data_IF_095240456160
#
_entry.id   IF_095240456160
#
_cell.length_a   1.000
_cell.length_b   1.000
_cell.length_c   1.000
_cell.angle_alpha   90.00
_cell.angle_beta   90.00
_cell.angle_gamma   90.00
#
_symmetry.space_group_name_H-M   'P 1'
#
loop_
_entity.id
_entity.type
_entity.pdbx_description
1 polymer ?
#
# COMPACT_ATOMS: atom_id res chain seq x y z
N UNK A 1 0.79 -4.61 23.19
CA UNK A 1 1.54 -5.12 22.43
C UNK A 1 1.10 -5.29 21.17
N UNK A 2 1.65 -4.76 19.77
CA UNK A 2 1.19 -4.93 18.50
C UNK A 2 0.85 -6.58 18.33
N UNK A 3 -0.09 -6.53 17.78
CA UNK A 3 -0.43 -7.86 17.06
C UNK A 3 0.17 -7.98 15.75
N UNK A 4 0.90 -8.11 15.55
CA UNK A 4 1.40 -8.05 13.93
C UNK A 4 0.57 -9.07 12.99
N UNK A 5 -0.08 -9.01 12.14
CA UNK A 5 -1.34 -9.16 10.78
C UNK A 5 -0.31 -9.29 9.72
N UNK A 6 -0.33 -10.07 9.08
CA UNK A 6 0.51 -11.06 7.77
C UNK A 6 -0.54 -10.83 7.07
N UNK A 7 -0.05 -10.09 5.68
CA UNK A 7 -0.52 -10.55 4.96
C UNK A 7 -0.04 -10.90 3.38
N UNK A 8 -0.44 -11.28 2.36
CA UNK A 8 0.15 -11.62 1.15
C UNK A 8 0.27 -10.63 -0.48
N UNK A 9 1.29 -10.23 -0.66
CA UNK A 9 0.91 -9.92 -2.01
C UNK A 9 1.29 -10.86 -2.94
N UNK A 10 0.03 -10.97 -3.60
CA UNK A 10 -0.42 -11.68 -4.57
C UNK A 10 -0.19 -12.11 -6.00
N UNK A 11 0.25 -10.42 -6.14
CA UNK A 11 1.55 -9.66 -7.51
C UNK A 11 2.82 -10.36 -7.25
N UNK A 12 2.98 -10.64 -5.85
CA UNK A 12 4.51 -11.20 -5.84
C UNK A 12 4.81 -12.73 -6.23
N UNK A 13 3.34 -13.41 -5.91
CA UNK A 13 3.79 -14.82 -6.68
C UNK A 13 3.98 -15.09 -7.73
N UNK A 14 3.46 -14.41 -8.70
CA UNK A 14 3.51 -14.13 -10.00
C UNK A 14 2.61 -15.69 -11.06
N UNK A 15 1.44 -16.00 -10.13
CA UNK A 15 0.38 -16.79 -10.20
C UNK A 15 -0.87 -16.23 -10.50
N UNK A 16 -1.58 -17.36 -11.61
CA UNK A 16 -3.09 -16.69 -11.51
C UNK A 16 -3.73 -16.64 -10.46
N UNK A 17 -4.43 -15.80 -10.33
CA UNK A 17 -5.53 -15.41 -9.02
C UNK A 17 -5.82 -16.46 -8.25
N UNK A 18 -6.39 -17.14 -8.87
CA UNK A 18 -7.27 -18.41 -8.06
C UNK A 18 -6.03 -19.21 -7.05
N UNK A 19 -4.66 -19.37 -7.93
CA UNK A 19 -3.38 -20.44 -7.88
C UNK A 19 -3.07 -18.94 -6.76
N UNK A 20 -2.72 -18.43 -6.29
CA UNK A 20 -2.12 -17.26 -5.55
C UNK A 20 -3.12 -17.39 -4.04
N UNK A 21 -4.40 -17.06 -4.40
CA UNK A 21 -5.02 -17.31 -2.94
C UNK A 21 -4.83 -18.53 -2.58
N UNK A 22 -4.93 -19.69 -3.23
CA UNK A 22 -4.37 -20.92 -2.80
C UNK A 22 -3.07 -21.15 -1.84
N UNK A 23 -2.55 -20.56 -2.42
CA UNK A 23 -1.16 -20.27 -2.27
C UNK A 23 -0.60 -19.72 -0.70
N UNK A 24 -1.25 -18.48 -1.05
CA UNK A 24 -1.45 -17.65 0.75
C UNK A 24 -2.04 -18.63 1.07
N UNK A 25 -3.27 -19.00 1.08
CA UNK A 25 -3.72 -19.86 1.96
C UNK A 25 -3.17 -20.89 2.90
N UNK A 26 -2.51 -21.78 1.79
CA UNK A 26 -1.47 -22.69 2.42
C UNK A 26 -0.52 -21.97 3.01
N UNK A 27 0.14 -21.13 2.74
CA UNK A 27 1.13 -20.56 3.40
C UNK A 27 0.65 -19.67 5.13
N UNK A 28 -0.50 -19.49 5.38
CA UNK A 28 -1.22 -19.55 6.45
C UNK A 28 -1.22 -18.10 6.59
N UNK A 29 -1.60 -17.70 5.34
CA UNK A 29 -2.28 -15.97 5.36
C UNK A 29 -3.59 -15.62 6.32
N UNK A 30 -3.49 -14.45 6.89
CA UNK A 30 -4.73 -14.08 7.01
C UNK A 30 -5.47 -12.91 6.52
N UNK A 31 -4.47 -12.68 5.15
CA UNK A 31 -5.34 -11.54 4.47
C UNK A 31 -4.02 -11.61 3.25
N UNK A 32 -4.82 -10.55 1.98
CA UNK A 32 -3.31 -10.72 0.84
C UNK A 32 -4.06 -9.14 0.76
N UNK A 33 -3.20 -8.84 -0.12
CA UNK A 33 -2.98 -7.45 -1.39
C UNK A 33 -3.08 -8.32 -2.78
N UNK A 34 -4.25 -7.72 -3.40
CA UNK A 34 -4.48 -7.50 -4.52
C UNK A 34 -4.34 -6.27 -5.33
N UNK A 35 -3.87 -6.66 -6.46
CA UNK A 35 -3.59 -5.26 -7.66
C UNK A 35 -4.62 -5.42 -8.59
N UNK A 36 -5.18 -3.99 -8.70
CA UNK A 36 -6.43 -3.56 -9.27
C UNK A 36 -6.14 -3.41 -11.03
N UNK A 37 -5.06 -4.02 -11.60
CA UNK A 37 -4.75 -5.05 -12.86
C UNK A 37 -5.33 -5.99 -13.36
N UNK A 38 -5.57 -5.84 -14.33
CA UNK A 38 -6.02 -7.06 -15.73
C UNK A 38 -7.46 -7.92 -15.32
N UNK A 39 -7.54 -8.90 -14.64
CA UNK A 39 -8.89 -9.34 -14.26
C UNK A 39 -9.73 -8.79 -13.33
N UNK A 40 -8.91 -7.94 -12.49
CA UNK A 40 -9.85 -7.78 -11.29
C UNK A 40 -10.09 -5.83 -11.27
N UNK A 41 -9.24 -5.37 -12.45
CA UNK A 41 -9.79 -3.98 -13.10
C UNK A 41 -11.55 -3.70 -12.58
N UNK A 42 -11.39 -2.85 -11.88
CA UNK A 42 -13.28 -2.36 -11.79
C UNK A 42 -13.83 -2.62 -13.45
N UNK A 43 -13.68 -1.65 -13.97
CA UNK A 43 -13.87 -1.79 -15.69
C UNK A 43 -14.12 -3.22 -16.40
N UNK A 44 -13.80 -4.14 -16.33
CA UNK A 44 -13.52 -6.00 -16.74
C UNK A 44 -14.59 -6.41 -15.67
N UNK A 45 -14.21 -6.29 -14.28
CA UNK A 45 -15.12 -7.24 -13.69
C UNK A 45 -16.36 -7.19 -13.29
N UNK A 46 -17.36 -7.84 -13.55
CA UNK A 46 -18.62 -8.03 -13.42
C UNK A 46 -18.95 -7.79 -11.90
N UNK A 47 -20.52 -7.30 -11.50
CA UNK A 47 -20.88 -7.81 -10.14
C UNK A 47 -21.00 -9.10 -9.66
N UNK A 48 -21.09 -10.12 -10.78
CA UNK A 48 -20.93 -11.78 -10.64
C UNK A 48 -19.72 -11.84 -10.07
N UNK A 49 -18.57 -11.60 -11.14
CA UNK A 49 -17.23 -11.64 -11.06
C UNK A 49 -17.11 -11.08 -9.32
N UNK A 50 -17.30 -10.23 -8.76
CA UNK A 50 -17.00 -9.42 -7.60
C UNK A 50 -17.26 -10.39 -6.37
N UNK A 51 -18.68 -10.68 -6.72
CA UNK A 51 -18.91 -11.72 -5.71
C UNK A 51 -18.58 -13.27 -5.93
N UNK A 52 -18.36 -13.95 -6.61
CA UNK A 52 -17.21 -15.14 -7.07
C UNK A 52 -16.21 -14.82 -6.45
N UNK A 53 -15.62 -13.69 -6.62
CA UNK A 53 -13.53 -13.60 -5.85
C UNK A 53 -14.42 -13.47 -4.31
N UNK A 54 -15.08 -12.80 -3.60
CA UNK A 54 -15.74 -12.43 -2.14
C UNK A 54 -15.92 -13.91 -1.65
N UNK A 55 -16.75 -14.47 -2.54
CA UNK A 55 -16.89 -15.90 -2.20
C UNK A 55 -15.82 -16.69 -1.94
N UNK A 56 -14.91 -16.73 -2.62
CA UNK A 56 -13.57 -17.38 -3.01
C UNK A 56 -12.65 -17.30 -1.35
N UNK A 57 -12.69 -15.60 -1.78
CA UNK A 57 -12.02 -15.08 0.00
C UNK A 57 -12.33 -15.75 1.02
N UNK A 58 -13.77 -15.78 0.91
CA UNK A 58 -14.54 -16.29 2.23
C UNK A 58 -14.32 -18.30 2.34
N UNK A 59 -14.01 -18.53 1.23
CA UNK A 59 -13.97 -20.40 1.36
C UNK A 59 -12.89 -20.75 1.86
N UNK A 60 -11.55 -19.51 1.65
CA UNK A 60 -10.19 -19.76 2.11
C UNK A 60 -10.37 -18.83 3.48
N UNK A 61 -11.12 -18.30 3.90
CA UNK A 61 -10.78 -17.36 5.16
C UNK A 61 -9.89 -16.58 4.87
N UNK A 62 -9.99 -16.16 4.16
CA UNK A 62 -8.61 -14.85 3.57
C UNK A 62 -9.47 -13.56 3.85
N UNK A 63 -8.78 -12.15 4.28
CA UNK A 63 -9.31 -11.28 4.42
C UNK A 63 -8.47 -10.09 2.94
N UNK A 64 -8.97 -9.19 2.77
CA UNK A 64 -8.70 -8.19 1.37
C UNK A 64 -7.68 -7.34 2.57
N UNK A 65 -6.57 -6.88 2.74
CA UNK A 65 -5.28 -5.84 3.53
C UNK A 65 -6.08 -4.67 2.98
N UNK A 66 -5.52 -4.56 1.49
CA UNK A 66 -5.57 -3.71 0.95
C UNK A 66 -5.70 -3.40 -0.61
N UNK A 67 -6.38 -2.78 -1.49
CA UNK A 67 -6.17 -3.01 -2.79
C UNK A 67 -5.20 -2.37 -3.71
N UNK A 68 -4.04 -2.82 -4.12
CA UNK A 68 -2.90 -1.67 -4.80
C UNK A 68 -3.27 -1.64 -6.22
N UNK A 69 -3.65 0.17 -6.26
CA UNK A 69 -3.83 0.93 -7.57
C UNK A 69 -2.84 1.68 -8.08
N UNK A 70 -2.26 1.13 -9.23
CA UNK A 70 -0.45 1.68 -9.84
C UNK A 70 -1.26 2.85 -10.91
N UNK A 71 -1.01 3.75 -10.48
CA UNK A 71 -1.29 4.92 -11.81
C UNK A 71 -0.14 5.20 -12.63
N UNK A 72 -0.16 5.99 -13.68
CA UNK A 72 0.90 6.08 -14.55
C UNK A 72 1.20 7.47 -14.48
N UNK A 73 0.60 7.99 -13.91
CA UNK A 73 1.06 9.55 -13.43
C UNK A 73 0.25 9.81 -12.42
N UNK A 74 0.77 10.90 -11.26
CA UNK A 74 0.40 12.08 -10.27
C UNK A 74 -0.93 12.37 -10.67
N UNK A 75 -1.72 12.81 -9.66
CA UNK A 75 -3.04 13.07 -9.75
C UNK A 75 -2.48 14.98 -9.88
N UNK A 76 -1.41 15.16 -9.50
CA UNK A 76 -0.85 16.83 -10.03
C UNK A 76 -0.86 16.67 -11.85
N UNK A 77 -1.06 16.00 -12.51
CA UNK A 77 -0.66 15.93 -13.65
C UNK A 77 -2.13 16.08 -14.58
N UNK A 78 -2.31 16.74 -15.38
CA UNK A 78 -3.62 17.30 -16.05
C UNK A 78 -4.41 16.63 -16.81
N UNK A 79 -3.15 16.04 -17.74
CA UNK A 79 -3.22 15.15 -19.21
C UNK A 79 -3.86 13.76 -18.44
N UNK A 80 -5.22 13.48 -18.66
CA UNK A 80 -6.08 12.48 -18.73
C UNK A 80 -6.17 12.34 -16.65
N UNK A 81 -6.51 13.94 -16.13
CA UNK A 81 -6.81 13.45 -15.12
C UNK A 81 -8.42 12.66 -14.72
N UNK A 82 -8.85 13.40 -14.98
CA UNK A 82 -10.41 12.67 -14.76
C UNK A 82 -10.63 11.62 -14.71
N UNK A 83 -10.28 11.09 -15.91
CA UNK A 83 -10.08 9.30 -16.32
C UNK A 83 -9.23 8.73 -14.64
N UNK A 84 -8.39 8.87 -14.50
CA UNK A 84 -7.67 8.44 -13.20
C UNK A 84 -8.24 8.53 -12.40
N UNK A 85 -8.96 9.75 -11.86
CA UNK A 85 -9.75 10.22 -10.54
C UNK A 85 -10.96 9.29 -10.43
N UNK A 86 -11.59 9.15 -11.82
CA UNK A 86 -12.91 8.30 -12.00
C UNK A 86 -12.54 6.21 -12.21
N UNK A 87 -11.11 6.12 -12.21
CA UNK A 87 -10.84 5.07 -12.42
C UNK A 87 -10.40 4.17 -10.54
N UNK A 88 -9.83 5.82 -9.98
CA UNK A 88 -9.93 5.60 -8.60
C UNK A 88 -10.97 5.29 -7.36
N UNK A 89 -11.87 6.11 -8.25
CA UNK A 89 -13.16 5.83 -7.61
C UNK A 89 -13.41 4.37 -7.51
N UNK A 90 -13.59 3.81 -8.56
CA UNK A 90 -14.04 2.67 -8.90
C UNK A 90 -13.39 1.45 -8.39
N UNK A 91 -11.89 1.60 -8.19
CA UNK A 91 -10.89 0.98 -7.27
C UNK A 91 -11.63 0.96 -5.70
N UNK A 92 -11.82 2.34 -5.34
CA UNK A 92 -12.01 2.55 -3.43
C UNK A 92 -13.61 1.61 -3.65
N UNK A 93 -14.64 1.85 -4.83
CA UNK A 93 -15.75 1.03 -4.34
C UNK A 93 -15.51 -0.27 -4.04
N UNK A 94 -14.64 -0.99 -5.18
CA UNK A 94 -14.32 -2.10 -5.38
C UNK A 94 -13.46 -2.92 -3.90
N UNK A 95 -12.73 -2.36 -3.46
CA UNK A 95 -12.31 -2.34 -2.02
C UNK A 95 -13.38 -2.16 -1.17
N UNK A 96 -14.48 -1.72 -1.01
CA UNK A 96 -15.02 -1.74 -0.32
C UNK A 96 -16.22 -3.02 -0.54
N UNK A 97 -16.36 -3.08 -1.39
CA UNK A 97 -16.94 -4.18 -1.99
C UNK A 97 -16.51 -5.92 -1.57
N UNK A 98 -15.02 -5.68 -1.78
CA UNK A 98 -14.37 -6.96 -0.98
C UNK A 98 -13.73 -7.02 0.16
N UNK A 99 -14.39 -6.10 1.00
CA UNK A 99 -14.11 -6.28 2.53
C UNK A 99 -12.83 -5.10 2.98
N UNK A 100 -11.93 -4.89 1.79
CA UNK A 100 -11.03 -3.81 2.00
C UNK A 100 -11.31 -2.47 2.32
N UNK A 101 -10.33 -1.69 3.55
CA UNK A 101 -10.82 -0.49 4.14
C UNK A 101 -9.78 0.77 3.04
N UNK A 102 -8.53 0.00 2.53
CA UNK A 102 -7.58 0.95 1.99
C UNK A 102 -7.68 0.32 0.62
N UNK A 103 -6.86 1.42 -0.11
CA UNK A 103 -6.64 1.44 -1.61
C UNK A 103 -5.24 2.21 -1.76
N UNK A 104 -4.30 1.34 -1.66
CA UNK A 104 -2.59 1.87 -2.07
C UNK A 104 -2.53 2.37 -3.18
N UNK A 105 -1.58 3.97 -3.71
CA UNK A 105 -1.85 3.92 -4.87
C UNK A 105 -0.40 5.12 -4.44
N UNK A 106 0.54 5.46 -5.88
CA UNK A 106 1.52 6.93 -5.69
C UNK A 106 0.70 7.48 -6.39
N UNK A 107 0.22 9.05 -5.09
CA UNK A 107 -0.34 9.77 -5.88
C UNK A 107 0.67 10.62 -6.55
N UNK A 108 1.44 10.80 -6.82
CA UNK A 108 2.42 11.60 -7.40
C UNK A 108 3.57 12.52 -6.74
N UNK A 109 4.62 13.10 -7.52
CA UNK A 109 5.54 14.00 -6.91
C UNK A 109 4.86 15.12 -5.85
N UNK A 110 4.87 15.45 -4.40
CA UNK A 110 4.51 16.23 -3.97
C UNK A 110 5.63 18.02 -3.73
N UNK A 111 4.85 18.70 -4.71
CA UNK A 111 5.89 19.92 -4.68
C UNK A 111 6.46 20.77 -3.56
N UNK A 112 7.99 20.60 -3.79
CA UNK A 112 8.43 21.32 -2.93
C UNK A 112 7.81 22.84 -2.20
N UNK A 113 7.32 23.62 -3.25
CA UNK A 113 6.41 24.52 -2.70
C UNK A 113 4.85 23.99 -2.35
N UNK A 114 4.63 24.74 -1.24
CA UNK A 114 2.86 24.62 -1.06
C UNK A 114 1.64 25.66 -1.82
N UNK A 115 2.25 25.64 -2.94
CA UNK A 115 1.46 26.78 -3.90
C UNK A 115 2.14 26.57 -5.08
N UNK A 116 0.46 26.94 -6.44
CA UNK A 116 0.84 27.10 -7.44
C UNK A 116 -0.31 25.90 -8.03
N UNK A 117 -0.14 25.70 -9.45
CA UNK A 117 -1.40 25.15 -9.96
C UNK A 117 -1.01 23.24 -9.91
N UNK A 118 0.13 22.71 -9.50
CA UNK A 118 0.39 21.53 -9.30
C UNK A 118 -0.09 21.21 -8.12
N UNK A 119 0.20 22.21 -7.19
CA UNK A 119 0.09 21.87 -5.95
C UNK A 119 -1.80 21.75 -5.52
N UNK A 120 -1.89 22.69 -5.92
CA UNK A 120 -3.11 23.24 -5.79
C UNK A 120 -4.49 21.99 -6.43
N UNK A 121 -3.80 21.95 -7.62
CA UNK A 121 -4.78 20.35 -8.64
C UNK A 121 -4.15 18.95 -7.69
N UNK A 122 -2.89 18.70 -6.89
CA UNK A 122 -3.07 17.76 -6.38
C UNK A 122 -3.92 17.37 -4.94
N UNK A 123 -4.28 18.90 -4.49
CA UNK A 123 -5.15 18.89 -3.02
C UNK A 123 -5.97 19.12 -3.17
N UNK A 124 -6.57 19.46 -4.45
CA UNK A 124 -8.12 19.38 -4.68
C UNK A 124 -8.72 17.90 -4.89
N UNK A 125 -7.59 17.44 -5.94
CA UNK A 125 -7.92 16.13 -6.48
C UNK A 125 -8.37 14.78 -5.21
N UNK A 126 -7.10 15.23 -4.48
CA UNK A 126 -6.28 14.07 -3.21
C UNK A 126 -8.00 14.71 -2.02
N UNK A 127 -8.37 15.92 -1.88
CA UNK A 127 -9.58 16.11 -0.99
C UNK A 127 -10.79 15.18 -1.56
N UNK A 128 -11.06 15.86 -3.01
CA UNK A 128 -12.15 15.11 -4.15
C UNK A 128 -12.31 13.41 -3.60
N UNK A 129 -11.17 12.81 -3.67
CA UNK A 129 -10.97 11.34 -3.56
C UNK A 129 -11.06 10.83 -2.17
N UNK A 130 -10.58 11.95 -0.96
CA UNK A 130 -10.65 11.65 0.47
C UNK A 130 -12.66 11.47 0.59
N UNK A 131 -13.51 12.83 0.11
CA UNK A 131 -14.37 12.41 0.15
C UNK A 131 -15.03 11.73 0.03
N UNK A 132 -14.82 11.09 -1.16
CA UNK A 132 -15.28 9.73 -2.26
C UNK A 132 -15.26 8.49 -0.75
N UNK A 133 -13.95 8.28 -0.87
CA UNK A 133 -13.83 7.10 0.23
C UNK A 133 -14.00 7.67 1.54
N UNK A 134 -14.60 8.49 2.67
CA UNK A 134 -15.51 9.00 3.46
C UNK A 134 -16.64 7.71 3.29
N UNK A 135 -17.25 8.56 1.78
CA UNK A 135 -18.78 8.06 1.45
C UNK A 135 -18.95 6.26 0.98
N UNK A 136 -17.82 5.75 0.66
CA UNK A 136 -17.57 4.57 0.36
C UNK A 136 -17.02 3.55 1.23
N UNK A 137 -16.13 3.96 2.05
CA UNK A 137 -15.94 3.19 3.15
C UNK A 137 -14.24 2.77 2.73
N UNK A 138 -13.81 3.33 2.14
CA UNK A 138 -12.24 2.87 1.78
C UNK A 138 -11.50 3.76 1.12
N UNK A 139 -10.25 4.08 2.07
CA UNK A 139 -9.74 5.47 2.08
C UNK A 139 -8.33 5.02 1.10
N UNK A 140 -7.99 6.30 0.66
CA UNK A 140 -6.94 6.25 -0.29
C UNK A 140 -5.76 6.19 0.52
N UNK A 141 -4.52 6.02 0.44
CA UNK A 141 -3.24 5.99 1.21
C UNK A 141 -2.18 5.75 0.05
N UNK A 142 -1.24 6.98 0.11
CA UNK A 142 -0.16 7.01 -0.34
C UNK A 142 1.07 6.61 0.01
N UNK A 143 1.23 5.86 -1.28
CA UNK A 143 2.90 5.51 -1.01
C UNK A 143 3.79 5.95 -0.71
N UNK A 144 4.48 5.64 0.30
CA UNK A 144 5.97 6.41 0.85
C UNK A 144 6.69 5.51 -0.35
N UNK A 145 7.95 6.36 -0.28
CA UNK A 145 9.48 5.93 -0.62
C UNK A 145 10.16 6.41 -1.86
N UNK A 146 9.17 7.16 -2.77
CA UNK A 146 9.81 7.77 -3.97
C UNK A 146 10.17 9.80 -3.29
N UNK A 147 8.86 9.59 -2.61
CA UNK A 147 9.01 11.20 -1.63
C UNK A 147 9.42 11.26 -0.75
N UNK A 148 9.73 12.39 0.37
CA UNK A 148 10.49 12.94 1.02
C UNK A 148 9.37 13.05 2.26
N UNK A 149 9.72 12.10 3.26
CA UNK A 149 8.55 12.00 4.16
C UNK A 149 7.68 13.50 4.69
N UNK A 150 8.68 14.31 4.81
CA UNK A 150 8.43 15.70 5.42
C UNK A 150 7.33 16.41 4.41
N UNK A 151 7.22 16.42 3.08
CA UNK A 151 6.67 16.50 2.03
C UNK A 151 5.18 15.77 2.27
N UNK A 152 5.40 14.27 2.36
CA UNK A 152 5.00 13.59 2.09
C UNK A 152 3.17 14.60 3.45
N UNK A 153 3.52 14.54 4.76
CA UNK A 153 3.27 15.43 5.54
C UNK A 153 2.48 16.43 5.27
N UNK A 154 3.39 17.55 4.97
CA UNK A 154 2.82 18.32 4.56
C UNK A 154 1.74 18.53 3.77
N UNK A 155 1.52 17.81 2.79
CA UNK A 155 0.64 17.27 1.85
C UNK A 155 -0.83 16.65 2.43
N UNK A 156 -0.76 15.67 3.43
CA UNK A 156 -1.92 15.26 4.39
C UNK A 156 -1.72 16.43 5.11
N UNK A 157 -1.35 17.13 5.78
CA UNK A 157 -1.41 18.28 7.00
C UNK A 157 -2.13 18.99 6.04
N UNK A 158 -2.31 19.85 4.53
CA UNK A 158 -3.15 20.66 3.95
C UNK A 158 -4.79 19.99 3.24
N UNK A 159 -4.59 18.59 4.04
CA UNK A 159 -5.81 18.04 3.39
C UNK A 159 -6.42 18.13 5.15
N UNK A 160 -8.04 18.44 4.79
CA UNK A 160 -9.25 18.06 5.77
C UNK A 160 -8.35 16.76 6.73
N UNK A 161 -8.85 16.28 8.41
CA UNK A 161 -8.40 15.50 8.84
C UNK A 161 -9.14 13.59 8.10
N UNK A 162 -8.53 12.97 8.11
CA UNK A 162 -8.78 11.72 7.84
C UNK A 162 -9.44 11.48 6.49
N UNK A 163 -9.02 12.54 5.49
CA UNK A 163 -9.11 11.96 3.89
C UNK A 163 -7.84 11.00 3.11
N UNK A 164 -7.17 11.28 3.79
CA UNK A 164 -5.92 10.08 3.51
C UNK A 164 -5.27 9.65 4.32
N UNK A 165 -4.69 8.90 4.61
CA UNK A 165 -3.96 7.84 4.75
C UNK A 165 -2.52 8.00 3.94
N UNK A 166 -1.68 7.12 4.57
CA UNK A 166 -0.42 6.72 4.35
C UNK A 166 -0.09 4.42 4.11
N UNK A 167 0.63 4.55 3.15
CA UNK A 167 0.75 3.12 2.71
C UNK A 167 2.55 3.27 2.92
N UNK A 168 3.05 2.71 4.10
CA UNK A 168 4.31 2.94 4.18
C UNK A 168 5.21 1.81 3.89
N UNK A 169 6.19 2.08 3.22
CA UNK A 169 7.11 1.02 2.57
C UNK A 169 8.58 1.39 3.19
N UNK A 170 9.06 0.78 4.06
CA UNK A 170 10.30 1.14 4.58
C UNK A 170 11.31 0.49 3.65
N UNK A 171 11.26 -0.25 2.71
CA UNK A 171 12.44 -0.65 1.95
C UNK A 171 12.35 -0.02 0.33
N UNK A 172 11.22 0.73 0.47
CA UNK A 172 11.53 1.58 -0.90
C UNK A 172 11.83 2.84 -0.59
N UNK A 173 11.63 3.42 0.92
CA UNK A 173 12.50 4.54 1.86
C UNK A 173 14.29 4.17 1.94
N UNK A 174 14.50 3.07 1.98
CA UNK A 174 15.88 2.88 2.33
C UNK A 174 16.11 2.93 0.73
N UNK A 175 15.84 2.56 -0.42
CA UNK A 175 15.82 2.75 -2.08
C UNK A 175 16.01 4.06 -2.54
N UNK A 176 15.19 5.04 -1.96
CA UNK A 176 15.32 6.25 -2.36
C UNK A 176 16.46 7.01 -1.06
N UNK A 177 16.99 6.99 -0.17
CA UNK A 177 17.90 6.91 0.93
C UNK A 177 17.57 7.81 1.68
N UNK A 178 15.91 7.70 2.29
CA UNK A 178 15.33 8.15 3.73
C UNK A 178 15.65 7.29 4.42
N UNK A 179 15.16 7.26 5.74
CA UNK A 179 15.28 6.96 7.33
C UNK A 179 13.98 6.29 7.02
N UNK A 180 13.58 4.96 7.27
CA UNK A 180 12.68 4.61 7.47
C UNK A 180 11.97 4.81 8.78
N UNK A 181 12.55 4.87 9.77
CA UNK A 181 12.69 5.15 11.36
C UNK A 181 11.78 6.81 11.20
N UNK A 182 13.06 7.57 10.71
CA UNK A 182 12.43 9.02 10.91
C UNK A 182 10.95 9.07 10.31
N UNK A 183 10.70 8.40 9.20
CA UNK A 183 9.61 8.86 8.28
C UNK A 183 8.16 7.93 9.03
N UNK A 184 8.62 6.64 9.52
CA UNK A 184 7.69 6.34 10.49
C UNK A 184 7.39 7.13 11.34
N UNK A 185 8.31 7.81 12.01
CA UNK A 185 8.35 8.51 13.73
C UNK A 185 7.15 10.19 13.13
N UNK A 186 7.45 10.48 11.49
CA UNK A 186 6.78 11.41 11.10
C UNK A 186 5.34 11.47 10.80
N UNK A 187 5.22 10.18 10.27
CA UNK A 187 3.80 10.06 9.48
C UNK A 187 2.76 8.76 10.21
N UNK A 188 3.40 7.97 11.32
CA UNK A 188 2.60 6.73 11.94
C UNK A 188 1.37 7.15 11.95
N UNK A 189 0.75 8.22 13.02
CA UNK A 189 -0.84 8.65 12.84
C UNK A 189 -1.46 8.65 11.43
N UNK A 190 -0.76 8.79 10.48
CA UNK A 190 -1.30 8.40 9.34
C UNK A 190 -1.48 7.15 8.76
N UNK A 191 -0.81 5.91 9.26
CA UNK A 191 -0.23 4.82 8.53
C UNK A 191 -1.80 3.62 8.44
N UNK A 192 -2.00 3.27 7.30
CA UNK A 192 -2.96 2.47 7.21
C UNK A 192 -2.80 0.80 6.78
N UNK A 193 -1.66 0.84 6.04
CA UNK A 193 -1.04 -0.28 5.27
C UNK A 193 0.29 0.03 5.51
N UNK A 194 0.99 -1.30 5.62
CA UNK A 194 2.12 -1.37 6.12
C UNK A 194 2.69 -2.57 5.00
N UNK A 195 3.58 -2.07 3.38
CA UNK A 195 4.61 -2.92 3.16
C UNK A 195 5.64 -3.51 4.17
N UNK A 196 5.55 -4.44 4.38
CA UNK A 196 7.07 -5.21 4.80
C UNK A 196 7.79 -5.04 3.99
N UNK A 197 8.67 -5.14 3.75
CA UNK A 197 9.78 -4.60 2.79
C UNK A 197 11.22 -4.42 3.08
N UNK A 198 12.25 -5.01 2.81
CA UNK A 198 14.04 -4.81 3.54
C UNK A 198 14.72 -3.96 2.20
N UNK A 199 15.45 -3.30 2.10
CA UNK A 199 16.54 -2.84 1.44
C UNK A 199 17.58 -2.56 1.79
N UNK A 200 19.00 -2.65 1.25
CA UNK A 200 20.00 -2.12 0.96
C UNK A 200 20.04 -0.67 0.34
N UNK A 201 21.16 0.54 1.11
CA UNK A 201 21.21 1.22 0.36
C UNK A 201 22.52 1.71 -0.40
N UNK A 202 22.25 1.75 -1.33
CA UNK A 202 23.24 2.32 -2.79
C UNK A 202 24.02 3.97 -2.30
N UNK A 203 24.79 4.73 -2.57
CA UNK A 203 25.62 5.79 -2.47
C UNK A 203 24.83 6.58 -3.53
N UNK A 204 24.08 6.36 -4.10
CA UNK A 204 23.28 6.82 -5.04
C UNK A 204 21.73 6.63 -4.92
N UNK A 205 21.10 8.23 -4.47
CA UNK A 205 19.32 7.73 -4.52
C UNK A 205 18.84 7.04 -5.67
N UNK A 206 18.25 6.04 -5.26
CA UNK A 206 17.04 5.23 -6.09
C UNK A 206 17.78 3.94 -6.64
N UNK A 207 19.07 3.83 -6.41
CA UNK A 207 20.12 2.70 -6.38
C UNK A 207 20.05 1.48 -5.46
N UNK A 208 19.57 1.88 -4.38
CA UNK A 208 19.03 1.11 -3.38
C UNK A 208 18.33 -0.10 -4.03
N UNK A 209 19.06 -1.19 -3.37
CA UNK A 209 18.23 -2.56 -3.95
C UNK A 209 17.41 -3.16 -3.13
N UNK A 210 16.55 -4.00 -3.42
CA UNK A 210 15.41 -4.78 -2.25
C UNK A 210 15.80 -5.96 -2.04
N UNK A 211 16.23 -6.56 -0.69
CA UNK A 211 16.67 -7.46 -0.52
C UNK A 211 15.41 -8.18 0.04
N UNK A 212 15.86 -10.00 0.91
CA UNK A 212 14.87 -10.26 1.66
C UNK A 212 14.73 -9.64 2.48
N UNK A 213 13.56 -9.80 3.54
CA UNK A 213 12.97 -9.14 4.80
C UNK A 213 14.12 -9.60 6.25
N UNK A 214 14.44 -8.49 6.38
CA UNK A 214 15.67 -9.14 7.66
C UNK A 214 17.10 -9.14 7.30
N UNK A 215 17.41 -8.83 5.69
CA UNK A 215 18.57 -8.79 5.15
C UNK A 215 19.00 -7.62 5.08
N UNK A 216 18.50 -6.58 5.18
CA UNK A 216 18.56 -5.49 4.31
C UNK A 216 18.95 -4.28 6.01
N UNK A 217 18.36 -3.03 5.48
CA UNK A 217 18.68 -2.10 6.61
C UNK A 217 17.41 -1.58 7.28
N UNK A 218 16.36 -2.06 7.28
CA UNK A 218 15.52 -1.75 8.14
C UNK A 218 14.98 -2.49 9.19
N UNK A 219 15.01 -1.68 10.40
CA UNK A 219 15.13 -1.68 11.72
C UNK A 219 13.16 -1.83 12.01
N UNK A 220 12.81 -2.64 11.86
CA UNK A 220 11.51 -3.65 12.19
C UNK A 220 11.18 -3.80 13.37
N UNK A 221 12.08 -3.63 14.68
CA UNK A 221 11.72 -3.68 15.97
C UNK A 221 10.96 -1.90 16.35
N UNK A 222 11.93 -1.08 15.89
CA UNK A 222 11.93 0.15 16.16
C UNK A 222 10.17 0.95 15.11
N UNK A 223 10.82 0.64 13.93
CA UNK A 223 9.49 0.51 12.99
C UNK A 223 7.65 0.05 14.03
N UNK A 224 7.90 -1.19 14.53
CA UNK A 224 6.79 -1.96 15.22
C UNK A 224 6.36 -1.19 16.27
N UNK A 225 7.12 -0.61 17.25
CA UNK A 225 7.31 0.05 18.16
C UNK A 225 6.71 1.83 18.25
N UNK A 226 7.04 2.27 17.18
CA UNK A 226 6.58 3.76 17.00
C UNK A 226 4.95 3.19 16.57
N UNK A 227 4.98 2.43 15.50
CA UNK A 227 3.05 2.18 14.98
C UNK A 227 2.47 1.68 16.14
N UNK A 228 2.66 0.62 17.00
CA UNK A 228 2.59 0.79 18.38
C UNK A 228 1.89 1.81 19.52
N UNK A 229 2.75 2.35 19.59
CA UNK A 229 2.43 3.89 20.07
C UNK A 229 1.14 4.74 19.44
N UNK A 230 1.33 4.76 17.96
CA UNK A 230 0.06 5.21 17.08
C UNK A 230 -0.87 4.54 17.51
N UNK A 231 -1.13 3.07 17.91
CA UNK A 231 -2.51 2.38 17.78
C UNK A 231 -2.74 1.90 16.43
N UNK A 232 -1.82 1.04 15.95
CA UNK A 232 -1.80 1.13 14.32
C UNK A 232 -2.51 -0.85 14.32
N UNK A 233 -3.39 -0.81 14.27
CA UNK A 233 -4.62 -2.00 13.50
C UNK A 233 -4.37 -2.67 12.39
N UNK A 234 -3.70 -2.27 11.57
CA UNK A 234 -3.40 -2.77 10.34
C UNK A 234 -3.18 -3.77 9.75
N UNK A 235 -2.58 -4.48 8.41
CA UNK A 235 -2.09 -5.80 7.62
C UNK A 235 -0.13 -4.92 7.11
N UNK A 236 0.97 -5.62 8.11
CA UNK A 236 1.88 -5.90 7.14
C UNK A 236 1.84 -6.93 5.94
N UNK A 237 1.62 -6.47 4.89
CA UNK A 237 2.35 -7.08 3.67
C UNK A 237 3.22 -7.82 3.65
N UNK A 238 3.28 -8.63 3.03
CA UNK A 238 4.62 -9.17 2.38
C UNK A 238 5.08 -9.91 1.07
N UNK A 239 5.99 -9.24 0.30
CA UNK A 239 6.16 -9.43 -0.77
C UNK A 239 7.32 -9.09 -1.35
N UNK A 240 8.07 -9.61 -2.79
CA UNK A 240 9.01 -9.11 -3.11
C UNK A 240 8.60 -9.21 -4.48
N UNK A 241 8.66 -7.65 -5.53
CA UNK A 241 8.51 -8.06 -6.86
C UNK A 241 10.16 -8.53 -7.44
N UNK A 242 10.69 -8.62 -7.38
CA UNK A 242 12.52 -9.35 -7.81
C UNK A 242 12.60 -10.62 -7.35
N UNK A 243 11.83 -10.96 -6.24
CA UNK A 243 12.04 -12.56 -5.95
C UNK A 243 12.43 -13.72 -6.86
N UNK A 244 13.70 -14.35 -6.80
CA UNK A 244 13.94 -15.37 -7.11
C UNK A 244 13.04 -16.85 -7.04
N UNK A 245 12.58 -16.82 -5.95
CA UNK A 245 11.61 -18.08 -5.49
C UNK A 245 10.58 -17.07 -4.79
N UNK A 246 9.70 -16.77 -5.62
CA UNK A 246 8.63 -16.08 -4.78
C UNK A 246 7.70 -16.53 -3.47
N UNK A 247 7.25 -18.03 -3.81
CA UNK A 247 6.50 -18.49 -2.88
C UNK A 247 7.32 -19.03 -1.41
N UNK A 248 9.05 -19.27 -1.38
CA UNK A 248 9.57 -19.81 -0.13
C UNK A 248 10.48 -18.02 -0.08
N UNK A 249 10.84 -17.25 -0.51
CA UNK A 249 10.82 -15.96 0.04
C UNK A 249 9.70 -15.18 0.97
N UNK A 250 8.27 -15.46 0.23
CA UNK A 250 7.33 -15.22 0.61
C UNK A 250 7.20 -15.68 2.56
N UNK A 251 7.49 -17.05 2.26
CA UNK A 251 7.04 -17.76 3.58
C UNK A 251 7.97 -17.27 4.66
N UNK A 252 9.82 -17.15 4.37
CA UNK A 252 10.68 -16.38 4.98
C UNK A 252 9.75 -15.06 5.50
N UNK A 253 9.65 -14.32 4.79
CA UNK A 253 9.18 -12.99 5.17
C UNK A 253 7.93 -13.57 6.69
N UNK A 254 7.34 -14.10 5.91
CA UNK A 254 5.80 -14.45 6.85
C UNK A 254 6.42 -14.60 8.05
N UNK A 255 7.24 -15.83 7.97
CA UNK A 255 8.25 -16.10 9.39
C UNK A 255 9.06 -15.11 10.17
N UNK A 256 9.47 -14.53 9.44
CA UNK A 256 10.33 -13.12 10.25
C UNK A 256 8.95 -12.28 10.82
N UNK A 257 8.23 -11.56 10.17
CA UNK A 257 6.89 -10.62 10.90
C UNK A 257 6.62 -11.35 11.90
N UNK A 258 6.19 -12.63 11.79
CA UNK A 258 5.57 -13.42 12.91
C UNK A 258 6.19 -13.84 14.10
N UNK A 259 7.45 -13.17 14.24
CA UNK A 259 8.60 -13.55 15.13
C UNK A 259 8.45 -12.23 16.14
N UNK A 260 8.05 -11.08 15.93
CA UNK A 260 8.07 -10.18 16.41
C UNK A 260 6.21 -10.43 17.53
#
# INVERSE_FOLDING_TARGET
MLQVRVAVDLACLRQPLRKSLETAFQLGAEAVQLDAQGEIFPGRMSQTGVRHLRRLLDDLNLRVAAIRFRTRRGYNVIDQLEQRVEATRQVMQLAYDLGSRVVTNHVGQVPEQQEGPAWDTLVDVLAELGKHGQHVGAMLAASTGSEDPALVKQLLEALPDGLMAVHLDPGQLIVNGFSPSEATRELAQYVSHVHASDAVRDLARGRGEETMLGQGSVDFAEILGLLEEQGYDGYFTVGREAATHPVLEIEAAMQYMRAF
#
